data_IF_125171474293
#
_entry.id   IF_125171474293
#
_cell.length_a   1.000
_cell.length_b   1.000
_cell.length_c   1.000
_cell.angle_alpha   90.00
_cell.angle_beta   90.00
_cell.angle_gamma   90.00
#
_symmetry.space_group_name_H-M   'P 1'
#
loop_
_entity.id
_entity.type
_entity.pdbx_description
1 polymer ?
#
# COMPACT_ATOMS: atom_id res chain seq x y z
N UNK A 1 33.04 -9.36 7.48
CA UNK A 1 31.24 -9.10 8.13
C UNK A 1 30.38 -9.82 7.63
N UNK A 2 29.69 -10.96 8.38
CA UNK A 2 28.46 -11.27 8.06
C UNK A 2 27.08 -10.60 7.55
N UNK A 3 26.92 -10.30 6.80
CA UNK A 3 25.86 -10.04 6.02
C UNK A 3 24.50 -10.45 6.59
N UNK A 4 23.93 -10.07 7.43
CA UNK A 4 22.18 -10.19 8.43
C UNK A 4 21.23 -10.14 6.65
N UNK A 5 20.74 -11.19 6.53
CA UNK A 5 19.54 -11.07 5.82
C UNK A 5 18.78 -9.95 5.98
N UNK A 6 18.42 -9.60 7.51
CA UNK A 6 17.41 -8.24 7.26
C UNK A 6 18.77 -7.56 8.70
N UNK A 7 18.43 -6.60 9.13
CA UNK A 7 19.47 -5.52 9.97
C UNK A 7 18.15 -4.41 9.79
N UNK A 8 18.12 -4.26 11.31
CA UNK A 8 17.70 -2.69 11.88
C UNK A 8 18.21 -1.26 11.24
N UNK A 9 17.83 -0.20 10.63
CA UNK A 9 18.86 0.71 10.23
C UNK A 9 18.63 2.06 11.43
N UNK A 10 18.03 1.24 12.63
CA UNK A 10 18.20 1.97 13.90
C UNK A 10 19.30 1.99 14.62
N UNK A 11 20.13 3.57 14.94
CA UNK A 11 21.12 4.20 15.04
C UNK A 11 21.09 4.25 16.52
N UNK A 12 22.12 4.81 17.33
CA UNK A 12 22.43 4.93 18.95
C UNK A 12 21.77 6.38 18.90
N UNK A 13 22.40 6.75 17.78
CA UNK A 13 21.81 8.85 17.58
C UNK A 13 19.98 8.56 17.74
N UNK A 14 19.42 7.65 17.03
CA UNK A 14 17.95 7.72 17.52
C UNK A 14 17.29 7.58 18.42
N UNK A 15 18.21 6.60 19.38
CA UNK A 15 17.21 6.65 20.87
C UNK A 15 17.33 7.84 21.63
N UNK A 16 17.79 8.86 21.49
CA UNK A 16 17.56 10.05 22.51
C UNK A 16 16.08 10.60 22.08
N UNK A 17 15.42 11.41 21.17
CA UNK A 17 14.57 11.35 20.43
C UNK A 17 13.73 10.51 21.09
N UNK A 18 13.38 9.27 21.10
CA UNK A 18 13.06 8.11 21.56
C UNK A 18 12.31 8.27 23.23
N UNK A 19 13.75 8.14 23.69
CA UNK A 19 13.74 8.35 25.35
C UNK A 19 12.90 9.74 25.54
N UNK A 20 13.23 10.94 24.87
CA UNK A 20 12.41 12.11 25.33
C UNK A 20 11.03 12.20 25.04
N UNK A 21 11.10 11.64 23.84
CA UNK A 21 8.94 11.46 23.98
C UNK A 21 8.68 10.15 24.98
N UNK A 22 9.11 9.75 25.07
CA UNK A 22 8.95 8.60 26.43
C UNK A 22 8.90 9.30 27.79
N UNK A 23 9.59 9.95 28.22
CA UNK A 23 9.88 11.00 29.31
C UNK A 23 8.64 11.94 29.24
N UNK A 24 8.42 12.22 28.32
CA UNK A 24 7.17 13.09 28.18
C UNK A 24 5.98 12.72 27.98
N UNK A 25 5.19 11.56 27.82
CA UNK A 25 4.14 10.66 28.21
C UNK A 25 3.20 11.29 27.09
N UNK A 26 4.29 11.37 25.82
CA UNK A 26 3.70 11.32 24.77
C UNK A 26 3.70 10.34 23.27
N UNK A 27 2.70 9.44 23.96
CA UNK A 27 2.55 8.31 23.82
C UNK A 27 1.32 8.10 22.63
N UNK A 28 1.00 7.84 21.56
CA UNK A 28 0.16 7.46 20.64
C UNK A 28 0.44 8.24 19.53
N UNK A 29 -0.86 9.16 19.17
CA UNK A 29 -0.92 10.37 18.16
C UNK A 29 -0.24 11.68 19.06
N UNK A 30 0.79 12.11 18.95
CA UNK A 30 1.64 12.88 19.60
C UNK A 30 2.05 13.91 18.56
N UNK A 31 2.87 14.80 18.71
CA UNK A 31 3.26 15.64 17.67
C UNK A 31 4.07 15.51 16.75
N UNK A 32 4.91 14.33 16.98
CA UNK A 32 5.84 13.77 16.27
C UNK A 32 5.36 12.48 15.21
N UNK A 33 4.03 12.59 15.55
CA UNK A 33 2.95 11.70 14.06
C UNK A 33 3.25 12.62 12.60
N UNK A 34 2.38 13.96 13.35
CA UNK A 34 2.04 15.09 12.47
C UNK A 34 3.52 15.52 11.74
N UNK A 35 4.40 15.33 12.44
CA UNK A 35 5.62 16.05 11.65
C UNK A 35 6.50 15.00 10.71
N UNK A 36 5.94 13.66 11.20
CA UNK A 36 5.89 12.68 10.33
C UNK A 36 5.63 12.49 8.90
N UNK A 37 4.35 12.62 9.23
CA UNK A 37 3.31 12.75 7.89
C UNK A 37 3.49 13.80 7.10
N UNK A 38 3.94 15.00 7.44
CA UNK A 38 4.51 16.18 6.75
C UNK A 38 5.20 15.86 6.00
N UNK A 39 6.70 15.47 6.47
CA UNK A 39 7.88 14.42 5.88
C UNK A 39 7.78 13.94 5.10
N UNK A 40 6.62 13.05 5.19
CA UNK A 40 6.88 11.77 4.06
C UNK A 40 6.17 12.42 3.35
N UNK A 41 5.46 13.45 2.39
CA UNK A 41 5.13 14.01 1.49
C UNK A 41 5.75 14.03 0.28
N UNK A 42 6.78 14.29 0.81
CA UNK A 42 8.38 14.23 -0.27
C UNK A 42 8.68 12.74 -0.84
N UNK A 43 8.62 11.66 0.08
CA UNK A 43 8.60 10.82 -0.12
C UNK A 43 7.36 9.53 -1.59
N UNK A 44 6.36 10.23 -0.74
CA UNK A 44 4.91 9.41 -1.62
C UNK A 44 4.67 10.64 -2.75
N UNK A 45 5.18 11.59 -2.55
CA UNK A 45 4.51 12.91 -3.97
C UNK A 45 3.28 13.00 -3.68
N UNK A 46 2.57 12.63 -2.32
CA UNK A 46 0.63 12.55 -2.40
C UNK A 46 0.51 14.00 -1.17
N UNK A 47 -0.72 14.85 -1.28
CA UNK A 47 -0.79 15.79 -0.56
C UNK A 47 -1.28 14.94 1.05
N UNK A 48 -1.77 14.02 1.16
CA UNK A 48 -2.20 13.47 2.46
C UNK A 48 -1.45 12.49 2.53
N UNK A 49 -0.74 12.02 3.87
CA UNK A 49 -0.27 11.02 4.67
C UNK A 49 -0.74 11.03 5.95
N UNK A 50 -0.72 9.40 6.00
CA UNK A 50 -1.70 9.46 7.37
C UNK A 50 -1.04 7.42 8.00
N UNK A 51 -0.49 8.28 9.10
CA UNK A 51 0.03 6.86 9.76
C UNK A 51 -0.52 5.92 10.08
N UNK A 52 -0.61 4.74 10.21
CA UNK A 52 -1.35 4.22 10.69
C UNK A 52 0.01 3.06 11.40
N UNK A 53 -0.61 1.71 12.08
CA UNK A 53 0.24 0.97 13.39
C UNK A 53 0.81 0.03 12.22
N UNK A 54 0.07 -0.43 11.07
CA UNK A 54 0.69 -1.43 10.09
C UNK A 54 0.63 -0.78 8.27
N UNK A 55 1.20 -1.82 7.76
CA UNK A 55 0.95 -1.69 6.45
C UNK A 55 -0.53 -2.63 6.03
N UNK A 56 -0.84 -3.11 6.86
CA UNK A 56 -2.43 -4.44 6.61
C UNK A 56 -3.11 -3.49 7.42
N UNK A 57 -3.07 -2.47 8.27
CA UNK A 57 -3.98 -1.59 8.60
C UNK A 57 -4.59 -0.72 7.49
N UNK A 58 -3.19 -0.08 6.97
CA UNK A 58 -3.41 0.81 6.23
C UNK A 58 -4.23 0.20 4.78
N UNK A 59 -3.99 -0.81 4.23
CA UNK A 59 -5.05 -1.52 3.26
C UNK A 59 -5.92 -1.86 3.71
N UNK A 60 -5.97 -2.43 4.98
CA UNK A 60 -7.94 -2.65 4.99
C UNK A 60 -8.44 -1.58 5.47
N UNK A 61 -8.10 -0.05 5.83
CA UNK A 61 -8.66 0.82 5.86
C UNK A 61 -8.94 1.76 4.37
N UNK A 62 -8.12 1.40 3.46
CA UNK A 62 -8.36 2.33 1.91
C UNK A 62 -9.43 0.78 1.59
N UNK A 63 -9.24 -0.31 1.90
CA UNK A 63 -10.50 -1.26 1.12
C UNK A 63 -11.46 -1.19 2.37
N UNK A 64 -11.80 -0.45 2.93
CA UNK A 64 -13.17 -0.34 4.09
C UNK A 64 -13.75 0.98 3.55
N UNK A 65 -12.62 2.07 3.31
CA UNK A 65 -13.20 3.17 2.62
C UNK A 65 -13.64 2.69 1.33
N UNK A 66 -13.36 2.28 -0.04
CA UNK A 66 -14.03 1.84 -1.26
C UNK A 66 -14.46 0.79 -0.76
N UNK A 67 -14.51 0.15 -0.19
CA UNK A 67 -16.31 -0.56 0.11
C UNK A 67 -17.20 0.31 0.63
N UNK A 68 -17.29 1.60 1.18
CA UNK A 68 -17.96 2.55 1.49
C UNK A 68 -18.38 3.48 0.43
N UNK A 69 -18.23 3.74 -0.18
CA UNK A 69 -17.49 4.80 -1.04
C UNK A 69 -17.78 4.15 -2.67
N UNK A 70 -17.56 3.16 -2.78
CA UNK A 70 -17.53 2.28 -4.33
C UNK A 70 -17.99 0.87 -4.36
N UNK A 71 -18.83 0.28 -3.23
CA UNK A 71 -19.78 -0.87 -3.16
C UNK A 71 -18.24 -1.79 -3.09
N UNK A 72 -18.94 -3.36 -3.62
CA UNK A 72 -18.09 -4.22 -3.67
C UNK A 72 -17.37 -3.87 -5.02
N UNK A 73 -16.04 -4.35 -4.57
CA UNK A 73 -14.92 -3.82 -5.67
C UNK A 73 -14.25 -5.49 -6.45
N UNK A 74 -14.03 -5.39 -7.76
CA UNK A 74 -12.49 -6.06 -7.68
C UNK A 74 -11.47 -6.06 -8.32
N UNK A 75 -11.05 -6.87 -7.65
CA UNK A 75 -9.19 -6.22 -7.17
C UNK A 75 -8.20 -7.10 -7.72
N UNK A 76 -7.49 -6.79 -8.68
CA UNK A 76 -6.35 -7.59 -9.45
C UNK A 76 -5.38 -7.15 -8.76
N UNK A 77 -4.59 -8.27 -8.13
CA UNK A 77 -3.17 -8.33 -7.71
C UNK A 77 -2.52 -9.68 -7.99
N UNK A 78 -1.10 -9.23 -7.50
CA UNK A 78 -0.14 -10.64 -7.79
C UNK A 78 0.11 -11.44 -6.48
N UNK A 79 0.19 -12.68 -7.25
CA UNK A 79 -0.16 -13.69 -5.72
C UNK A 79 1.48 -13.62 -4.92
N UNK A 80 2.35 -13.21 -5.81
CA UNK A 80 3.89 -12.49 -5.09
C UNK A 80 3.82 -11.64 -4.32
N UNK A 81 3.93 -11.70 -2.85
CA UNK A 81 4.05 -10.67 -2.22
C UNK A 81 3.29 -10.43 -0.91
N UNK A 82 3.22 -10.36 0.27
CA UNK A 82 2.72 -10.41 1.84
C UNK A 82 1.22 -10.40 1.37
N UNK A 83 0.47 -11.39 2.35
CA UNK A 83 -1.16 -11.68 2.44
C UNK A 83 -1.73 -10.64 2.69
N UNK A 84 -1.44 -9.41 3.56
CA UNK A 84 -2.26 -9.43 4.54
C UNK A 84 -3.30 -8.18 3.29
N UNK A 85 -2.67 -7.53 2.38
CA UNK A 85 -3.36 -6.63 1.12
C UNK A 85 -4.49 -7.03 0.84
N UNK A 86 -3.87 -8.94 0.22
CA UNK A 86 -5.22 -9.21 -0.39
C UNK A 86 -6.25 -9.76 0.36
N UNK A 87 -5.85 -10.31 1.54
CA UNK A 87 -6.68 -10.46 3.13
C UNK A 87 -7.66 -9.25 3.23
N UNK A 88 -7.12 -8.07 3.15
CA UNK A 88 -7.50 -6.68 3.36
C UNK A 88 -8.99 -6.90 2.73
N UNK A 89 -8.59 -6.58 1.12
CA UNK A 89 -9.52 -6.22 0.22
C UNK A 89 -10.80 -7.62 0.24
N UNK A 90 -10.71 -8.59 0.82
CA UNK A 90 -11.32 -9.62 1.07
C UNK A 90 -12.47 -9.50 2.13
N UNK A 91 -11.33 -9.40 3.33
CA UNK A 91 -12.26 -9.14 4.27
C UNK A 91 -12.89 -8.03 4.31
N UNK A 92 -12.99 -6.96 3.37
CA UNK A 92 -14.00 -5.95 3.19
C UNK A 92 -15.09 -6.25 2.53
N UNK A 93 -15.05 -7.25 1.64
CA UNK A 93 -16.23 -7.78 1.07
C UNK A 93 -15.65 -7.52 -0.50
N UNK A 94 -14.37 -7.17 -1.24
CA UNK A 94 -14.24 -7.32 -2.23
C UNK A 94 -14.04 -8.61 -2.80
N UNK A 95 -14.04 -8.76 -4.18
CA UNK A 95 -13.23 -10.08 -4.84
C UNK A 95 -11.92 -9.76 -5.08
N UNK A 96 -10.82 -10.77 -4.63
CA UNK A 96 -9.25 -10.17 -5.19
C UNK A 96 -9.63 -11.62 -7.02
N UNK A 97 -8.55 -11.24 -7.46
CA UNK A 97 -8.63 -11.89 -8.76
C UNK A 97 -7.15 -11.64 -8.65
N UNK A 98 -5.93 -12.99 -8.66
CA UNK A 98 -4.99 -13.22 -8.89
C UNK A 98 -4.36 -13.31 -10.48
N UNK A 99 -3.49 -12.13 -10.23
CA UNK A 99 -2.90 -11.57 -11.65
C UNK A 99 -1.32 -12.56 -11.48
N UNK A 100 -1.08 -12.49 -13.03
CA UNK A 100 0.61 -13.39 -12.79
C UNK A 100 1.35 -12.25 -12.60
N UNK A 101 2.78 -12.35 -12.37
CA UNK A 101 3.65 -11.51 -12.86
C UNK A 101 4.60 -11.59 -13.82
N UNK A 102 5.51 -10.43 -14.18
CA UNK A 102 6.09 -10.69 -15.75
C UNK A 102 7.69 -11.35 -15.60
N UNK A 103 8.44 -11.34 -16.19
CA UNK A 103 9.28 -11.65 -16.26
C UNK A 103 10.64 -10.63 -15.22
N UNK A 104 9.63 -9.63 -14.49
CA UNK A 104 10.60 -8.67 -13.47
C UNK A 104 9.79 -8.73 -12.16
N UNK A 105 9.48 -9.78 -12.05
CA UNK A 105 8.22 -10.16 -10.93
C UNK A 105 7.22 -9.33 -10.25
N UNK A 106 6.93 -8.63 -11.16
CA UNK A 106 6.22 -6.74 -11.18
C UNK A 106 4.12 -8.20 -11.94
N UNK A 107 3.34 -6.89 -11.55
CA UNK A 107 2.47 -6.88 -11.53
C UNK A 107 2.33 -7.03 -13.57
N UNK A 108 1.60 -8.39 -13.75
CA UNK A 108 2.01 -8.84 -15.54
C UNK A 108 0.51 -7.83 -16.09
N UNK A 109 0.79 -6.66 -16.35
CA UNK A 109 -0.26 -5.95 -17.20
C UNK A 109 -0.89 -6.77 -18.24
N UNK A 110 0.02 -7.85 -19.17
CA UNK A 110 -1.05 -8.83 -20.50
C UNK A 110 -1.63 -9.62 -20.04
N UNK A 111 -1.34 -10.56 -18.51
CA UNK A 111 -2.08 -11.08 -17.67
C UNK A 111 -3.61 -10.56 -17.12
N UNK A 112 -3.42 -9.05 -16.62
CA UNK A 112 -4.43 -8.19 -16.22
C UNK A 112 -5.37 -8.39 -17.44
N UNK A 113 -5.09 -7.72 -18.64
CA UNK A 113 -5.52 -7.44 -19.90
C UNK A 113 -6.30 -8.84 -20.36
N UNK A 114 -5.83 -10.12 -20.15
CA UNK A 114 -6.30 -11.17 -20.76
C UNK A 114 -7.48 -11.17 -19.82
N UNK A 115 -7.35 -11.73 -18.49
CA UNK A 115 -8.45 -12.00 -17.33
C UNK A 115 -9.32 -11.10 -17.57
N UNK A 116 -9.04 -9.84 -17.61
CA UNK A 116 -10.02 -8.59 -18.10
C UNK A 116 -11.09 -8.82 -19.06
N UNK A 117 -10.69 -9.45 -19.79
CA UNK A 117 -11.93 -9.75 -21.22
C UNK A 117 -12.27 -10.99 -20.96
N UNK A 118 -11.94 -11.79 -20.33
CA UNK A 118 -12.85 -13.31 -19.90
C UNK A 118 -14.50 -13.03 -20.19
N UNK A 119 -14.97 -13.67 -20.56
CA UNK A 119 -16.30 -14.05 -20.14
C UNK A 119 -16.75 -14.22 -18.96
N UNK A 120 -17.52 -13.20 -18.37
CA UNK A 120 -18.41 -13.41 -16.80
C UNK A 120 -18.29 -14.60 -16.20
N UNK A 121 -19.21 -15.50 -16.91
CA UNK A 121 -19.13 -16.93 -16.10
C UNK A 121 -17.85 -17.80 -16.19
N UNK A 122 -16.47 -17.30 -16.52
CA UNK A 122 -15.50 -17.97 -15.95
C UNK A 122 -14.49 -17.15 -14.93
N UNK A 123 -14.95 -16.05 -14.61
CA UNK A 123 -14.28 -15.31 -13.35
C UNK A 123 -15.38 -15.16 -12.25
N UNK A 124 -16.46 -15.32 -12.67
CA UNK A 124 -17.78 -15.07 -11.90
C UNK A 124 -17.90 -13.80 -11.15
N UNK A 125 -17.49 -12.93 -12.64
CA UNK A 125 -17.23 -11.02 -12.65
C UNK A 125 -18.57 -10.88 -12.95
N UNK A 126 -19.21 -9.62 -12.09
CA UNK A 126 -20.00 -8.61 -12.78
C UNK A 126 -19.67 -7.64 -13.23
N UNK A 127 -19.21 -7.09 -15.10
CA UNK A 127 -18.62 -6.03 -15.22
C UNK A 127 -19.07 -4.74 -14.76
N UNK A 128 -20.26 -4.18 -13.87
CA UNK A 128 -20.75 -3.15 -13.30
C UNK A 128 -20.03 -2.95 -12.31
N UNK A 129 -19.29 -3.99 -11.60
CA UNK A 129 -18.23 -3.73 -10.53
C UNK A 129 -17.01 -2.80 -10.66
N UNK A 130 -16.63 -1.61 -9.72
CA UNK A 130 -15.45 -0.87 -9.68
C UNK A 130 -14.06 -1.83 -10.17
N UNK A 131 -13.26 -1.38 -10.47
CA UNK A 131 -12.16 -1.99 -10.81
C UNK A 131 -10.73 -1.64 -9.87
N UNK A 132 -10.20 -2.48 -8.98
CA UNK A 132 -9.21 -2.12 -8.38
C UNK A 132 -8.21 -2.80 -8.83
N UNK A 133 -7.09 -1.93 -9.27
CA UNK A 133 -5.62 -2.39 -9.50
C UNK A 133 -4.61 -2.43 -8.15
N UNK A 134 -4.17 -3.26 -7.94
CA UNK A 134 -3.38 -3.29 -6.44
C UNK A 134 -1.75 -3.62 -7.01
N UNK A 135 -1.12 -3.25 -7.66
CA UNK A 135 -0.22 -3.44 -7.68
C UNK A 135 1.03 -4.13 -6.61
N UNK A 136 2.16 -4.51 -6.51
CA UNK A 136 2.83 -4.76 -5.31
C UNK A 136 4.46 -4.31 -6.18
N UNK A 137 4.73 -3.25 -5.53
CA UNK A 137 5.94 -3.01 -6.10
C UNK A 137 7.54 -3.85 -5.63
N UNK A 138 7.54 -4.99 -5.87
CA UNK A 138 8.02 -6.14 -5.52
C UNK A 138 9.14 -5.81 -5.47
N UNK A 139 10.47 -6.09 -4.14
CA UNK A 139 11.87 -6.18 -4.48
C UNK A 139 12.56 -4.46 -4.59
N UNK A 140 11.48 -3.65 -4.14
CA UNK A 140 12.10 -1.82 -4.30
C UNK A 140 12.13 -1.65 -5.38
N UNK A 141 11.42 -1.83 -6.50
CA UNK A 141 10.83 -1.00 -7.90
C UNK A 141 10.43 -0.20 -7.48
N UNK A 142 10.65 1.03 -8.37
CA UNK A 142 9.50 2.28 -7.96
C UNK A 142 8.68 2.69 -8.56
N UNK A 143 8.70 1.92 -9.90
CA UNK A 143 7.38 1.58 -10.90
C UNK A 143 7.74 0.56 -11.80
N UNK A 144 6.35 0.34 -12.57
CA UNK A 144 6.23 -1.09 -13.28
C UNK A 144 6.00 -0.63 -14.42
N UNK A 145 6.81 -1.25 -15.61
CA UNK A 145 6.73 -0.37 -17.02
C UNK A 145 5.54 -0.88 -17.69
N UNK A 146 5.26 -0.53 -18.86
CA UNK A 146 4.17 -0.68 -19.35
C UNK A 146 2.83 -0.84 -18.42
N UNK A 147 2.82 -0.20 -17.30
CA UNK A 147 1.77 -0.48 -15.99
C UNK A 147 0.80 1.26 -16.77
N UNK A 148 -0.46 0.71 -17.47
CA UNK A 148 -1.06 1.69 -17.78
C UNK A 148 -2.39 1.50 -17.26
N UNK A 149 -2.90 1.80 -16.81
CA UNK A 149 -5.13 1.56 -16.72
C UNK A 149 -5.68 1.69 -17.56
N UNK A 150 -6.73 1.02 -17.54
CA UNK A 150 -7.39 0.58 -18.81
C UNK A 150 -8.76 1.65 -18.73
N UNK A 151 -8.99 2.54 -17.74
CA UNK A 151 -10.17 3.70 -17.95
C UNK A 151 -10.20 3.98 -16.38
N UNK A 152 -11.42 3.60 -16.08
CA UNK A 152 -11.60 4.18 -14.50
C UNK A 152 -11.51 3.48 -12.98
N UNK A 153 -10.21 2.38 -13.61
CA UNK A 153 -9.82 1.83 -12.41
C UNK A 153 -8.80 2.34 -11.43
N UNK A 154 -9.53 2.52 -9.92
CA UNK A 154 -8.73 2.69 -8.84
C UNK A 154 -7.39 2.08 -8.52
N UNK A 155 -6.57 3.07 -8.93
CA UNK A 155 -5.29 2.38 -8.17
C UNK A 155 -4.62 2.66 -7.26
N UNK A 156 -4.59 1.41 -6.21
CA UNK A 156 -4.25 1.18 -4.95
C UNK A 156 -2.65 0.19 -4.89
N UNK A 157 -2.04 0.94 -4.48
CA UNK A 157 -0.13 0.35 -4.78
C UNK A 157 0.84 0.21 -3.08
N UNK A 158 1.12 -1.55 -3.32
CA UNK A 158 1.49 -1.74 -2.46
C UNK A 158 2.82 -1.59 -2.54
N UNK A 159 2.85 -0.19 -1.58
CA UNK A 159 4.93 0.23 -1.29
C UNK A 159 5.21 -0.21 -0.38
N UNK A 160 5.30 -1.23 0.33
CA UNK A 160 6.11 -1.82 1.41
C UNK A 160 7.44 -2.12 0.95
N UNK A 161 7.90 -2.16 0.07
CA UNK A 161 9.28 -1.99 -0.73
C UNK A 161 9.46 -1.73 -1.22
N UNK A 162 9.22 -0.26 -1.39
CA UNK A 162 9.31 1.04 -1.92
C UNK A 162 8.92 1.93 -1.25
N UNK A 163 9.61 3.25 -1.10
CA UNK A 163 9.44 4.39 -0.55
C UNK A 163 9.32 5.63 -1.23
N UNK A 164 9.90 5.44 -2.84
CA UNK A 164 9.79 6.55 -3.30
C UNK A 164 9.32 6.20 -4.86
N UNK A 165 8.07 5.86 -4.53
CA UNK A 165 7.17 5.60 -6.28
C UNK A 165 7.04 6.55 -6.97
N UNK A 166 7.18 5.66 -7.92
CA UNK A 166 6.50 7.01 -9.43
C UNK A 166 5.65 6.76 -9.87
N UNK A 167 5.15 5.86 -9.91
CA UNK A 167 3.85 4.63 -10.11
C UNK A 167 2.30 6.01 -9.52
N UNK A 168 1.86 6.36 -11.03
CA UNK A 168 0.60 7.21 -10.57
C UNK A 168 -0.76 6.11 -9.73
N UNK A 169 -1.04 6.71 -8.40
CA UNK A 169 -1.72 5.68 -7.77
C UNK A 169 -3.09 6.59 -6.98
N UNK A 170 -4.27 6.23 -6.77
CA UNK A 170 -4.89 7.22 -5.81
C UNK A 170 -4.92 6.80 -4.63
N UNK A 171 -4.16 5.61 -3.93
CA UNK A 171 -3.97 5.04 -2.85
C UNK A 171 -2.80 4.71 -3.14
N UNK A 172 -1.42 4.72 -2.15
CA UNK A 172 -0.28 4.31 -1.66
C UNK A 172 -0.27 3.84 0.02
N UNK A 173 0.29 2.62 0.09
CA UNK A 173 0.41 2.19 1.24
C UNK A 173 1.68 1.54 1.78
N UNK A 174 2.62 2.33 2.86
CA UNK A 174 3.82 1.73 3.20
C UNK A 174 4.02 0.95 4.50
N UNK A 175 4.92 0.29 4.79
CA UNK A 175 5.09 -0.64 6.01
C UNK A 175 6.69 0.12 6.65
N UNK A 176 6.01 0.52 7.71
CA UNK A 176 8.06 0.50 8.61
C UNK A 176 7.94 -0.35 9.81
N UNK A 177 7.88 -1.61 9.08
CA UNK A 177 8.16 -2.86 9.65
C UNK A 177 9.36 -3.30 9.85
N UNK A 178 10.33 -3.43 10.55
CA UNK A 178 11.92 -3.56 11.32
C UNK A 178 12.43 -3.96 10.00
N UNK A 179 12.23 -5.06 8.78
CA UNK A 179 12.57 -5.27 7.72
C UNK A 179 12.47 -4.15 6.61
N UNK A 180 12.22 -3.67 6.66
CA UNK A 180 11.55 -2.31 5.78
C UNK A 180 12.85 -1.47 5.05
N UNK A 181 12.55 -0.21 3.80
CA UNK A 181 13.85 0.07 3.73
C UNK A 181 13.92 1.20 4.89
N UNK A 182 12.32 2.05 5.14
CA UNK A 182 12.57 2.50 6.44
C UNK A 182 12.00 1.74 7.41
N UNK A 183 12.44 1.71 8.44
CA UNK A 183 12.15 1.26 9.91
C UNK A 183 11.72 1.65 10.72
N UNK A 184 10.74 1.10 12.06
CA UNK A 184 10.25 1.69 12.93
C UNK A 184 9.83 0.17 13.70
N UNK A 185 9.87 0.17 15.41
CA UNK A 185 9.43 -1.26 16.23
C UNK A 185 8.34 -2.01 15.05
N UNK A 186 7.85 -0.87 14.33
CA UNK A 186 6.15 -1.39 13.79
C UNK A 186 5.70 0.15 13.23
N UNK A 187 4.87 -0.28 12.40
CA UNK A 187 4.11 1.19 11.79
C UNK A 187 3.43 0.82 9.79
N UNK A 188 2.86 1.75 9.38
CA UNK A 188 2.27 1.99 8.25
C UNK A 188 2.31 3.79 7.96
N UNK A 189 1.82 3.48 6.88
CA UNK A 189 1.12 4.86 6.50
C UNK A 189 0.29 4.27 5.29
N UNK A 190 -0.83 5.09 4.93
CA UNK A 190 -1.35 5.91 4.08
C UNK A 190 -1.42 6.91 3.23
N UNK A 191 -0.60 7.12 1.74
CA UNK A 191 -0.63 8.36 1.34
C UNK A 191 -1.67 8.49 -0.06
N UNK A 192 -2.11 9.35 -0.33
CA UNK A 192 -3.33 9.96 -1.12
C UNK A 192 -3.63 11.32 -1.23
N UNK A 193 -4.37 11.70 -2.78
CA UNK A 193 -3.96 13.04 -3.03
C UNK A 193 -6.37 13.11 -2.77
N UNK A 194 -6.86 12.20 -2.18
CA UNK A 194 -7.95 12.18 -2.50
C UNK A 194 -8.58 13.05 -1.00
N UNK A 195 -9.41 13.99 -0.90
CA UNK A 195 -9.85 14.68 0.44
C UNK A 195 -10.82 14.24 1.00
N UNK A 196 -11.56 13.52 0.38
CA UNK A 196 -12.86 12.22 0.93
C UNK A 196 -12.74 11.37 1.42
N UNK A 197 -11.59 10.68 0.89
CA UNK A 197 -10.62 9.62 1.72
C UNK A 197 -10.42 9.94 3.11
N UNK A 198 -9.49 11.20 3.74
CA UNK A 198 -9.07 11.34 4.33
C UNK A 198 -9.84 12.08 5.33
N UNK A 199 -10.95 12.53 5.48
CA UNK A 199 -12.51 12.45 6.62
C UNK A 199 -13.06 11.06 6.86
N UNK A 200 -12.79 9.92 5.64
CA UNK A 200 -13.02 8.66 6.46
C UNK A 200 -12.28 7.78 7.17
N UNK A 201 -10.68 8.27 6.32
CA UNK A 201 -9.43 7.56 7.41
C UNK A 201 -8.45 7.89 8.20
#
# INVERSE_FOLDING_TARGET
RKLKAFDSAIEEEDLAPILEILRKGELGFGPKVGEFEKEFASFSNKRYNIATNSASAAAFMIFAYLRSHKGKCDVYTTSLGFTSPAWAAAANGHRVIFVDVDENLQFSTQDYKTKRTLPEKHLQTCRCRPVVLMPVLYGGVSTIEGFEPYGDEIIVVDSAHCVTPTIKADFLFFSFHPYKPICSPDGGLIATGNTSAVTYL
#
